data_IF_273205770235
#
_entry.id   IF_273205770235
#
_cell.length_a   1.000
_cell.length_b   1.000
_cell.length_c   1.000
_cell.angle_alpha   90.00
_cell.angle_beta   90.00
_cell.angle_gamma   90.00
#
_symmetry.space_group_name_H-M   'P 1'
#
loop_
_entity.id
_entity.type
_entity.pdbx_description
1 polymer ?
#
# COMPACT_ATOMS: atom_id res chain seq x y z
N UNK A 1 8.56 -58.19 11.53
CA UNK A 1 7.56 -57.09 12.15
C UNK A 1 8.25 -55.82 12.43
N UNK A 2 9.64 -55.57 11.81
CA UNK A 2 10.37 -54.39 11.85
C UNK A 2 9.89 -53.52 10.66
N UNK A 3 9.95 -54.28 9.57
CA UNK A 3 9.88 -53.15 8.10
C UNK A 3 8.12 -52.61 8.01
N UNK A 4 7.43 -52.75 9.02
CA UNK A 4 6.01 -52.01 8.78
C UNK A 4 6.11 -50.95 9.83
N UNK A 5 7.02 -51.15 10.55
CA UNK A 5 7.45 -49.45 11.95
C UNK A 5 8.10 -48.80 10.94
N UNK A 6 9.39 -48.91 10.45
CA UNK A 6 9.66 -48.09 9.21
C UNK A 6 8.59 -47.88 7.94
N UNK A 7 8.24 -48.63 7.92
CA UNK A 7 7.26 -47.47 6.52
C UNK A 7 6.47 -46.74 7.34
N UNK A 8 5.85 -46.88 8.38
CA UNK A 8 4.48 -46.38 8.80
C UNK A 8 6.01 -44.63 9.92
N UNK A 9 6.88 -44.93 10.20
CA UNK A 9 7.61 -43.93 10.87
C UNK A 9 7.71 -42.65 9.27
N UNK A 10 8.45 -43.45 8.45
CA UNK A 10 8.61 -42.80 7.21
C UNK A 10 7.52 -41.93 6.56
N UNK A 11 6.40 -42.49 6.56
CA UNK A 11 5.03 -42.27 6.15
C UNK A 11 4.62 -40.87 6.96
N UNK A 12 4.82 -41.04 8.01
CA UNK A 12 4.46 -39.93 9.08
C UNK A 12 5.27 -39.01 9.09
N UNK A 13 6.44 -39.15 8.85
CA UNK A 13 8.08 -38.18 8.37
C UNK A 13 7.21 -37.37 7.03
N UNK A 14 6.96 -38.22 6.01
CA UNK A 14 6.70 -37.32 4.77
C UNK A 14 5.38 -36.41 4.78
N UNK A 15 4.09 -36.74 5.29
CA UNK A 15 3.24 -35.85 6.07
C UNK A 15 3.57 -34.65 6.93
N UNK A 16 4.36 -34.67 7.75
CA UNK A 16 4.65 -34.00 8.80
C UNK A 16 5.75 -32.71 7.48
N UNK A 17 6.57 -33.11 7.16
CA UNK A 17 7.49 -32.36 6.09
C UNK A 17 6.47 -31.84 4.77
N UNK A 18 5.70 -32.59 4.59
CA UNK A 18 4.62 -31.88 3.50
C UNK A 18 3.48 -30.82 4.20
N UNK A 19 3.46 -30.99 5.19
CA UNK A 19 2.23 -29.65 6.05
C UNK A 19 2.86 -28.83 6.31
N UNK A 20 4.72 -29.03 6.83
CA UNK A 20 5.39 -27.96 7.45
C UNK A 20 5.49 -27.12 5.91
N UNK A 21 5.85 -27.73 4.79
CA UNK A 21 6.27 -27.31 3.51
C UNK A 21 4.90 -26.31 2.99
N UNK A 22 3.78 -27.10 3.08
CA UNK A 22 2.52 -26.03 2.80
C UNK A 22 2.59 -24.46 3.53
N UNK A 23 2.96 -24.84 4.84
CA UNK A 23 2.70 -23.48 6.18
C UNK A 23 3.50 -22.68 5.46
N UNK A 24 4.73 -22.73 5.26
CA UNK A 24 5.70 -21.88 4.86
C UNK A 24 5.52 -20.89 3.76
N UNK A 25 4.93 -21.78 2.19
CA UNK A 25 4.10 -20.96 1.09
C UNK A 25 3.07 -20.22 1.58
N UNK A 26 2.18 -20.02 2.85
CA UNK A 26 1.29 -18.95 3.21
C UNK A 26 1.76 -18.08 3.91
N UNK A 27 2.98 -18.22 4.67
CA UNK A 27 3.67 -17.14 5.17
C UNK A 27 3.83 -15.81 4.86
N UNK A 28 4.67 -16.30 3.11
CA UNK A 28 5.06 -15.32 2.39
C UNK A 28 4.09 -14.82 1.04
N UNK A 29 2.79 -15.49 1.48
CA UNK A 29 2.06 -14.74 0.14
C UNK A 29 1.34 -13.28 0.04
N UNK A 30 2.24 -13.01 -1.18
CA UNK A 30 2.14 -11.43 -1.25
C UNK A 30 0.48 -10.90 -1.75
N UNK A 31 -0.09 -12.10 -2.51
CA UNK A 31 -1.38 -11.89 -2.32
C UNK A 31 -2.23 -11.82 -0.71
N UNK A 32 -1.92 -12.32 -0.02
CA UNK A 32 -2.76 -12.14 1.57
C UNK A 32 -2.27 -10.57 1.85
N UNK A 33 -0.61 -10.79 1.81
CA UNK A 33 -0.25 -9.68 3.05
C UNK A 33 -0.31 -8.29 1.94
N UNK A 34 -0.90 -8.32 0.89
CA UNK A 34 -1.49 -7.16 0.28
C UNK A 34 -2.41 -5.93 1.37
N UNK A 35 -1.82 -4.99 2.00
CA UNK A 35 -2.75 -4.26 2.25
C UNK A 35 -3.75 -3.67 1.35
N UNK A 36 -5.15 -3.85 1.61
CA UNK A 36 -6.75 -3.65 1.20
C UNK A 36 -6.29 -2.42 0.82
N UNK A 37 -5.83 -1.33 -0.22
CA UNK A 37 -5.38 -0.31 -1.12
C UNK A 37 -7.33 0.41 -0.87
N UNK A 38 -7.84 1.08 -0.24
CA UNK A 38 -9.09 1.90 -0.67
C UNK A 38 -8.85 2.56 -1.92
N UNK A 39 -9.54 2.11 -3.02
CA UNK A 39 -9.77 2.61 -4.35
C UNK A 39 -10.85 3.76 -3.86
N UNK A 40 -11.65 4.06 -3.22
CA UNK A 40 -12.62 4.98 -2.79
C UNK A 40 -12.52 6.52 -2.95
N UNK A 41 -11.37 7.43 -4.00
CA UNK A 41 -11.22 8.65 -3.61
C UNK A 41 -12.40 9.09 -3.41
N UNK A 42 -12.25 10.83 -2.90
CA UNK A 42 -13.44 11.50 -2.82
C UNK A 42 -13.98 11.56 -3.85
N UNK A 43 -15.29 11.49 -4.24
CA UNK A 43 -15.94 12.20 -5.45
C UNK A 43 -15.13 13.90 -5.67
N UNK A 44 -15.04 13.83 -6.97
CA UNK A 44 -14.76 15.33 -7.20
C UNK A 44 -15.48 16.47 -7.21
N UNK A 45 -14.92 17.60 -6.16
CA UNK A 45 -15.93 18.80 -6.35
C UNK A 45 -15.15 19.90 -6.81
N UNK A 46 -15.55 20.80 -7.65
CA UNK A 46 -14.69 22.00 -8.38
C UNK A 46 -14.69 22.93 -7.10
N UNK A 47 -15.95 23.64 -6.35
CA UNK A 47 -15.89 24.74 -5.69
C UNK A 47 -14.95 24.27 -4.80
N UNK A 48 -15.17 23.06 -4.21
CA UNK A 48 -13.94 22.63 -3.19
C UNK A 48 -12.96 22.29 -3.09
N UNK A 49 -12.55 22.16 -4.56
CA UNK A 49 -10.97 22.46 -5.27
C UNK A 49 -10.33 23.57 -5.39
N UNK A 50 -10.94 24.84 -5.89
CA UNK A 50 -10.79 25.94 -5.87
C UNK A 50 -10.65 26.13 -4.40
N UNK A 51 -11.88 26.86 -3.24
CA UNK A 51 -11.90 27.14 -1.98
C UNK A 51 -10.55 26.65 -1.52
N UNK A 52 -10.33 25.64 -1.74
CA UNK A 52 -9.11 24.78 -0.44
C UNK A 52 -7.83 25.14 -1.03
N UNK A 53 -7.35 25.19 -2.61
CA UNK A 53 -6.24 24.69 -3.03
C UNK A 53 -5.92 26.15 -4.40
N UNK A 54 -6.83 26.95 -4.38
CA UNK A 54 -7.27 28.14 -5.88
C UNK A 54 -6.25 29.03 -5.13
N UNK A 55 -5.92 29.91 -6.05
CA UNK A 55 -4.90 31.02 -5.91
C UNK A 55 -5.36 32.14 -4.63
N UNK A 56 -6.61 32.35 -4.66
CA UNK A 56 -6.76 33.38 -3.31
C UNK A 56 -6.80 32.60 -2.03
N UNK A 57 -7.05 31.14 -1.85
CA UNK A 57 -7.03 30.50 -0.78
C UNK A 57 -5.06 30.60 -0.45
N UNK A 58 -4.66 30.10 -1.33
CA UNK A 58 -3.26 30.39 -1.29
C UNK A 58 -2.04 32.01 -0.92
N UNK A 59 -3.16 33.06 -1.32
CA UNK A 59 -2.53 34.50 -1.38
C UNK A 59 -3.49 34.54 0.15
N UNK A 60 -4.09 34.25 0.61
CA UNK A 60 -4.86 34.80 2.28
C UNK A 60 -3.55 34.62 3.08
N UNK A 61 -2.76 33.65 3.23
CA UNK A 61 -1.87 32.91 4.13
C UNK A 61 -0.81 33.19 3.79
N UNK A 62 0.05 33.69 4.63
CA UNK A 62 1.90 33.99 4.64
C UNK A 62 2.67 32.76 3.92
N UNK A 63 2.14 31.30 4.46
CA UNK A 63 2.39 30.17 4.12
C UNK A 63 2.37 29.90 2.96
N UNK A 64 1.35 29.76 2.62
CA UNK A 64 0.07 29.62 1.23
C UNK A 64 1.32 30.47 -0.04
N UNK A 65 1.44 31.71 0.52
CA UNK A 65 2.43 32.99 -0.26
C UNK A 65 3.92 31.87 -0.54
N UNK A 66 4.46 31.91 0.44
CA UNK A 66 5.91 30.93 0.34
C UNK A 66 5.65 29.63 -0.10
N UNK A 67 4.33 29.07 -0.40
CA UNK A 67 4.49 27.86 -1.21
C UNK A 67 4.35 28.00 -2.21
N UNK A 68 3.76 29.22 -3.26
CA UNK A 68 3.77 30.03 -4.28
C UNK A 68 5.21 30.24 -4.90
N UNK A 69 5.98 30.66 -3.70
CA UNK A 69 7.27 30.93 -4.50
C UNK A 69 8.02 29.82 -4.57
N UNK A 70 7.71 29.21 -4.29
CA UNK A 70 8.65 27.85 -3.77
C UNK A 70 8.37 27.03 -5.50
N UNK A 71 7.16 27.01 -5.63
CA UNK A 71 6.45 26.50 -6.78
C UNK A 71 7.37 27.18 -8.25
N UNK A 72 7.17 28.60 -7.61
CA UNK A 72 7.75 29.55 -9.09
C UNK A 72 9.45 29.27 -9.27
N UNK A 73 9.95 29.15 -8.02
CA UNK A 73 11.69 28.83 -7.96
C UNK A 73 11.96 27.59 -8.55
N UNK A 74 11.04 26.32 -8.83
CA UNK A 74 10.82 24.80 -9.17
C UNK A 74 10.85 25.22 -10.46
N UNK A 75 10.31 26.53 -11.04
CA UNK A 75 9.55 26.26 -12.43
C UNK A 75 8.44 25.42 -12.58
N UNK A 76 7.34 25.41 -11.64
CA UNK A 76 5.96 24.59 -11.91
C UNK A 76 5.03 25.28 -13.26
N UNK A 77 4.65 25.27 -14.23
CA UNK A 77 4.05 25.16 -14.99
C UNK A 77 2.75 25.30 -14.00
N UNK A 78 1.84 24.92 -13.38
CA UNK A 78 0.79 24.73 -12.75
C UNK A 78 1.12 25.72 -11.67
N UNK A 79 0.66 26.50 -10.57
CA UNK A 79 1.34 27.42 -9.06
C UNK A 79 0.25 26.81 -8.75
N UNK A 80 -1.03 27.09 -8.86
CA UNK A 80 -1.93 26.52 -7.50
C UNK A 80 -3.12 25.68 -8.94
N UNK A 81 -4.22 25.01 -7.90
CA UNK A 81 -5.34 24.91 -8.87
C UNK A 81 -6.51 26.14 -9.02
#
# INVERSE_FOLDING_TARGET
MFQGLIQRTCLLVATTAETLLVRQKHAFDRAVLKPKVRCHFPKPKEVKRIKVHGWDARMSTPEGRRVIMRRILKGRHDLTH
#
